data_IF_477981261202
#
_entry.id   IF_477981261202
#
_cell.length_a   1.000
_cell.length_b   1.000
_cell.length_c   1.000
_cell.angle_alpha   90.00
_cell.angle_beta   90.00
_cell.angle_gamma   90.00
#
_symmetry.space_group_name_H-M   'P 1'
#
loop_
_entity.id
_entity.type
_entity.pdbx_description
1 polymer ?
#
# COMPACT_ATOMS: atom_id res chain seq x y z
N UNK A 1 -22.39 -68.96 40.95
CA UNK A 1 -21.80 -68.56 39.90
C UNK A 1 -22.29 -67.64 38.77
N UNK A 2 -23.31 -66.98 39.24
CA UNK A 2 -23.55 -65.23 38.35
C UNK A 2 -22.84 -64.65 38.48
N UNK A 3 -22.49 -64.25 39.62
CA UNK A 3 -20.99 -63.21 39.97
C UNK A 3 -19.91 -62.98 38.71
N UNK A 4 -19.32 -64.58 38.80
CA UNK A 4 -17.93 -64.58 37.51
C UNK A 4 -18.76 -64.51 35.83
N UNK A 5 -19.91 -65.27 35.77
CA UNK A 5 -20.21 -64.99 34.51
C UNK A 5 -20.72 -63.26 33.93
N UNK A 6 -20.82 -62.30 35.15
CA UNK A 6 -21.04 -60.97 34.91
C UNK A 6 -19.62 -59.83 34.57
N UNK A 7 -18.70 -60.78 35.67
CA UNK A 7 -17.74 -60.08 35.69
C UNK A 7 -16.61 -60.60 33.69
N UNK A 8 -17.22 -62.06 34.09
CA UNK A 8 -16.28 -61.92 32.33
C UNK A 8 -17.22 -61.04 31.28
N UNK A 9 -18.53 -61.17 31.05
CA UNK A 9 -19.27 -60.32 30.07
C UNK A 9 -18.79 -58.67 29.89
N UNK A 10 -18.82 -58.33 31.46
CA UNK A 10 -18.38 -56.69 31.34
C UNK A 10 -17.28 -56.50 30.58
N UNK A 11 -15.98 -57.37 30.87
CA UNK A 11 -14.62 -57.68 30.24
C UNK A 11 -14.69 -57.45 29.16
N UNK A 12 -15.38 -58.18 28.46
CA UNK A 12 -15.67 -58.09 26.72
C UNK A 12 -16.20 -56.94 26.23
N UNK A 13 -17.25 -56.38 26.77
CA UNK A 13 -18.06 -55.72 26.68
C UNK A 13 -16.67 -54.42 26.20
N UNK A 14 -16.31 -54.15 27.40
CA UNK A 14 -15.44 -52.73 27.45
C UNK A 14 -14.26 -52.89 26.81
N UNK A 15 -13.48 -54.01 26.14
CA UNK A 15 -12.74 -54.58 24.73
C UNK A 15 -13.24 -54.17 23.91
N UNK A 16 -14.43 -54.35 23.78
CA UNK A 16 -15.39 -54.56 22.46
C UNK A 16 -15.68 -52.49 22.12
N UNK A 17 -15.72 -51.58 22.93
CA UNK A 17 -16.03 -50.47 23.06
C UNK A 17 -14.40 -49.65 22.58
N UNK A 18 -13.42 -50.27 23.58
CA UNK A 18 -12.04 -49.77 23.44
C UNK A 18 -11.34 -50.01 22.02
N UNK A 19 -11.20 -51.17 21.24
CA UNK A 19 -11.27 -51.37 20.27
C UNK A 19 -12.04 -49.90 18.99
N UNK A 20 -13.27 -50.71 19.02
CA UNK A 20 -14.06 -49.80 18.20
C UNK A 20 -13.41 -48.04 18.89
N UNK A 21 -13.04 -47.95 20.16
CA UNK A 21 -12.71 -46.37 20.01
C UNK A 21 -11.47 -45.82 19.13
N UNK A 22 -10.73 -46.96 19.55
CA UNK A 22 -9.26 -46.97 18.76
C UNK A 22 -8.99 -46.99 17.22
N UNK A 23 -9.98 -47.68 16.74
CA UNK A 23 -10.26 -48.03 15.25
C UNK A 23 -10.94 -46.65 14.97
N UNK A 24 -11.87 -45.71 15.46
CA UNK A 24 -12.22 -44.73 15.10
C UNK A 24 -11.26 -43.38 15.36
N UNK A 25 -10.44 -43.20 16.13
CA UNK A 25 -9.39 -42.67 16.75
C UNK A 25 -8.70 -42.92 15.38
N UNK A 26 -7.69 -44.06 14.71
CA UNK A 26 -7.50 -43.92 14.07
C UNK A 26 -7.85 -43.56 12.54
N UNK A 27 -8.79 -44.10 12.08
CA UNK A 27 -9.53 -43.39 10.99
C UNK A 27 -9.56 -41.97 10.85
N UNK A 28 -9.19 -41.03 12.37
CA UNK A 28 -10.04 -39.91 12.32
C UNK A 28 -8.57 -39.21 11.93
N UNK A 29 -7.27 -40.04 12.60
CA UNK A 29 -5.76 -39.48 12.47
C UNK A 29 -5.24 -39.87 10.91
N UNK A 30 -6.19 -41.05 10.18
CA UNK A 30 -5.63 -40.81 8.73
C UNK A 30 -6.41 -39.55 7.86
N UNK A 31 -7.72 -39.34 8.22
CA UNK A 31 -8.69 -38.05 7.89
C UNK A 31 -7.34 -37.08 7.65
N UNK A 32 -7.67 -36.35 9.01
CA UNK A 32 -6.28 -35.39 9.53
C UNK A 32 -5.27 -35.28 8.35
N UNK A 33 -4.24 -36.46 8.19
CA UNK A 33 -2.84 -36.61 7.77
C UNK A 33 -3.50 -36.35 5.86
N UNK A 34 -4.80 -37.12 5.84
CA UNK A 34 -5.04 -37.05 4.17
C UNK A 34 -5.42 -35.75 3.89
N UNK A 35 -5.83 -35.42 4.18
CA UNK A 35 -6.76 -33.66 4.18
C UNK A 35 -5.09 -32.92 4.67
N UNK A 36 -4.57 -32.70 5.37
CA UNK A 36 -3.03 -31.97 5.28
C UNK A 36 -2.44 -32.17 3.65
N UNK A 37 -2.54 -33.53 3.32
CA UNK A 37 -1.35 -33.91 2.55
C UNK A 37 -2.45 -33.42 1.09
N UNK A 38 -3.95 -33.03 1.41
CA UNK A 38 -4.14 -32.76 0.01
C UNK A 38 -4.95 -31.20 -0.08
N UNK A 39 -4.04 -30.19 1.00
CA UNK A 39 -4.53 -28.89 0.80
C UNK A 39 -3.69 -27.65 -0.14
N UNK A 40 -3.64 -27.82 -0.81
CA UNK A 40 -2.72 -27.18 -1.95
C UNK A 40 -3.33 -26.25 -2.36
N UNK A 41 -5.07 -26.79 -2.60
CA UNK A 41 -6.12 -26.08 -3.01
C UNK A 41 -6.11 -25.15 -2.37
N UNK A 42 -6.20 -25.21 -0.76
CA UNK A 42 -6.93 -24.62 0.36
C UNK A 42 -5.49 -23.17 0.64
N UNK A 43 -4.65 -23.73 0.40
CA UNK A 43 -3.59 -22.88 0.24
C UNK A 43 -3.64 -21.70 -0.59
N UNK A 44 -3.88 -22.08 -1.82
CA UNK A 44 -3.95 -21.17 -3.24
C UNK A 44 -5.33 -20.51 -3.03
N UNK A 45 -6.16 -20.45 -2.28
CA UNK A 45 -7.74 -19.82 -2.38
C UNK A 45 -7.42 -19.30 -0.81
N UNK A 46 -6.78 -19.36 0.28
CA UNK A 46 -6.29 -18.41 1.61
C UNK A 46 -5.28 -17.42 0.35
N UNK A 47 -4.42 -18.23 -0.32
CA UNK A 47 -3.33 -16.61 -0.76
C UNK A 47 -4.10 -16.04 -1.47
N UNK A 48 -4.84 -16.26 -2.42
CA UNK A 48 -6.31 -14.90 -3.11
C UNK A 48 -6.87 -13.81 -2.94
N UNK A 49 -7.40 -14.76 -1.51
CA UNK A 49 -8.30 -13.73 -0.96
C UNK A 49 -7.09 -13.13 0.28
N UNK A 50 -5.79 -13.59 0.74
CA UNK A 50 -4.98 -12.51 1.88
C UNK A 50 -5.00 -11.36 0.87
N UNK A 51 -4.09 -11.78 -0.07
CA UNK A 51 -3.69 -11.02 -1.30
C UNK A 51 -4.94 -9.57 -1.30
N UNK A 52 -5.92 -10.14 -1.87
CA UNK A 52 -6.60 -9.23 -2.36
C UNK A 52 -7.24 -8.23 -1.13
N UNK A 53 -7.27 -8.76 -0.06
CA UNK A 53 -7.42 -7.71 1.10
C UNK A 53 -6.42 -7.20 1.53
N UNK A 54 -4.97 -7.74 1.58
CA UNK A 54 -3.49 -6.73 1.30
C UNK A 54 -4.34 -5.45 0.45
N UNK A 55 -4.12 -5.85 -0.57
CA UNK A 55 -4.34 -4.83 -2.33
C UNK A 55 -5.21 -3.85 -1.41
N UNK A 56 -6.92 -4.04 -1.37
CA UNK A 56 -8.06 -3.14 -0.87
C UNK A 56 -7.48 -2.83 0.15
N UNK A 57 -6.95 -2.79 1.49
CA UNK A 57 -6.15 -2.36 2.45
C UNK A 57 -5.01 -1.11 1.86
N UNK A 58 -4.13 -1.20 1.08
CA UNK A 58 -3.51 -0.68 0.80
C UNK A 58 -3.83 0.01 -0.18
N UNK A 59 -4.79 0.06 -1.19
CA UNK A 59 -5.54 1.42 -1.89
C UNK A 59 -6.31 2.27 -0.91
N UNK A 60 -7.06 1.71 0.22
CA UNK A 60 -7.45 2.16 1.31
C UNK A 60 -6.68 3.17 1.76
N UNK A 61 -5.89 3.02 2.37
CA UNK A 61 -4.87 3.58 2.82
C UNK A 61 -4.04 5.05 2.57
N UNK A 62 -3.98 4.40 1.07
CA UNK A 62 -2.87 5.30 0.40
C UNK A 62 -4.18 6.43 -0.28
N UNK A 63 -5.16 6.06 -0.47
CA UNK A 63 -6.48 6.90 -0.92
C UNK A 63 -6.87 8.13 0.68
N UNK A 64 -6.64 7.30 1.56
CA UNK A 64 -6.83 8.02 2.88
C UNK A 64 -5.90 9.30 2.96
N UNK A 65 -4.62 8.81 2.42
CA UNK A 65 -3.11 9.45 2.70
C UNK A 65 -3.42 10.98 2.02
N UNK A 66 -3.44 10.77 0.49
CA UNK A 66 -3.61 11.87 -0.59
C UNK A 66 -4.91 12.51 -0.44
N UNK A 67 -6.46 12.05 -0.49
CA UNK A 67 -7.59 12.38 -0.66
C UNK A 67 -7.51 14.10 0.03
N UNK A 68 -7.40 14.48 1.57
CA UNK A 68 -7.41 15.36 1.63
C UNK A 68 -6.45 16.24 0.83
N UNK A 69 -5.94 16.62 0.01
CA UNK A 69 -4.95 17.04 -0.47
C UNK A 69 -6.32 18.31 -1.81
N UNK A 70 -7.24 17.11 -2.58
CA UNK A 70 -7.85 17.31 -3.30
C UNK A 70 -9.02 18.26 -2.33
N UNK A 71 -9.65 17.78 -1.47
CA UNK A 71 -10.45 17.91 -0.33
C UNK A 71 -9.98 19.78 0.08
N UNK A 72 -9.04 20.05 0.56
CA UNK A 72 -8.54 21.05 1.08
C UNK A 72 -8.08 21.94 -0.23
N UNK A 73 -8.00 21.69 -1.53
CA UNK A 73 -7.54 22.37 -2.80
C UNK A 73 -8.86 22.91 -3.01
N UNK A 74 -10.19 22.25 -2.87
CA UNK A 74 -11.79 22.65 -3.51
C UNK A 74 -12.13 23.60 -2.88
N UNK A 75 -11.78 23.20 -0.82
CA UNK A 75 -11.84 24.49 0.06
C UNK A 75 -11.38 25.85 -0.48
N UNK A 76 -9.88 25.76 -0.78
CA UNK A 76 -9.54 26.82 -1.03
C UNK A 76 -9.64 27.89 -2.17
N UNK A 77 -10.19 27.08 -3.06
CA UNK A 77 -11.37 27.48 -4.71
C UNK A 77 -12.21 28.34 -4.12
N UNK A 78 -13.07 27.79 -3.68
CA UNK A 78 -14.45 27.96 -2.79
C UNK A 78 -14.24 29.32 -1.43
N UNK A 79 -12.86 29.70 -0.68
CA UNK A 79 -13.02 30.70 0.19
C UNK A 79 -12.33 31.52 -1.00
N UNK A 80 -11.73 31.45 -1.63
CA UNK A 80 -11.22 32.82 -2.66
C UNK A 80 -12.42 32.92 -3.31
N UNK A 81 -13.29 31.99 -4.29
CA UNK A 81 -14.63 32.56 -4.48
C UNK A 81 -15.52 33.49 -3.83
N UNK A 82 -15.30 33.01 -2.40
CA UNK A 82 -16.32 33.90 -1.47
C UNK A 82 -15.16 35.38 -1.10
N UNK A 83 -14.74 35.51 -1.78
CA UNK A 83 -13.48 36.84 -0.53
C UNK A 83 -12.64 36.84 -0.09
N UNK A 84 -12.66 35.53 1.09
CA UNK A 84 -12.17 35.14 2.44
C UNK A 84 -10.74 34.99 2.15
N UNK A 85 -10.66 34.50 1.24
CA UNK A 85 -8.85 34.72 0.82
C UNK A 85 -9.25 35.81 -0.24
N UNK A 86 -7.85 36.22 0.14
CA UNK A 86 -7.40 37.29 -1.15
C UNK A 86 -5.84 37.48 -1.13
N UNK A 87 -5.58 37.43 -2.97
CA UNK A 87 -4.23 38.07 -3.00
C UNK A 87 -3.30 39.38 -2.47
N UNK A 88 -4.67 40.28 -2.19
CA UNK A 88 -4.37 41.59 -2.05
C UNK A 88 -4.34 41.38 -0.17
N UNK A 89 -4.24 40.17 0.23
CA UNK A 89 -4.39 40.47 1.66
C UNK A 89 -3.64 38.78 1.94
N UNK A 90 -2.32 38.56 1.97
CA UNK A 90 -1.51 37.49 1.98
C UNK A 90 -1.92 36.98 3.49
N UNK A 91 -2.00 37.75 4.33
CA UNK A 91 -2.35 37.12 5.75
C UNK A 91 -3.53 36.14 5.45
N UNK A 92 -4.86 36.46 4.74
CA UNK A 92 -6.04 35.30 4.22
C UNK A 92 -5.17 34.26 4.03
N UNK A 93 -4.43 33.93 3.28
CA UNK A 93 -3.97 33.01 2.76
C UNK A 93 -3.09 32.02 3.69
N UNK A 94 -2.36 33.16 4.91
CA UNK A 94 -1.69 32.29 5.42
C UNK A 94 -2.25 31.56 6.40
N UNK A 95 -3.39 32.32 7.05
CA UNK A 95 -4.65 32.10 8.14
C UNK A 95 -5.40 31.09 7.64
N UNK A 96 -5.64 30.97 6.06
CA UNK A 96 -6.27 29.34 5.74
C UNK A 96 -5.21 28.47 5.86
N UNK A 97 -4.11 28.08 5.21
CA UNK A 97 -3.26 27.61 5.08
C UNK A 97 -2.57 26.84 6.83
N UNK A 98 -2.39 27.62 7.31
CA UNK A 98 -1.82 27.30 8.94
C UNK A 98 -2.95 26.29 9.41
N UNK A 99 -3.57 25.74 9.55
CA UNK A 99 -4.26 24.52 9.89
C UNK A 99 -4.01 23.52 9.13
N UNK A 100 -3.87 23.41 8.13
CA UNK A 100 -3.66 22.20 7.52
C UNK A 100 -2.21 21.68 7.53
N UNK A 101 -1.43 22.32 7.69
CA UNK A 101 0.04 22.43 7.46
C UNK A 101 0.62 21.52 8.88
N UNK A 102 -0.25 21.50 9.91
CA UNK A 102 0.01 20.47 11.25
C UNK A 102 -0.87 19.33 11.40
N UNK A 103 -1.99 19.51 10.87
CA UNK A 103 -2.72 17.94 10.01
C UNK A 103 -2.23 17.29 8.78
N UNK A 104 -1.49 18.03 8.33
CA UNK A 104 -0.97 16.90 7.40
C UNK A 104 0.36 17.44 6.84
N UNK A 105 1.17 16.62 7.67
CA UNK A 105 2.80 16.99 7.08
C UNK A 105 3.19 16.35 6.15
N UNK A 106 2.02 15.39 5.25
CA UNK A 106 2.35 14.87 4.04
C UNK A 106 2.91 15.83 3.20
N UNK A 107 1.95 16.46 2.98
CA UNK A 107 1.68 18.16 1.90
C UNK A 107 2.82 18.78 1.87
N UNK A 108 3.36 19.32 0.77
CA UNK A 108 4.49 19.66 0.55
C UNK A 108 4.11 21.18 0.62
N UNK A 109 3.02 22.02 0.23
CA UNK A 109 3.06 22.86 0.45
C UNK A 109 1.56 23.63 -0.49
N UNK A 110 0.87 24.44 -0.01
CA UNK A 110 -0.58 24.85 -0.63
C UNK A 110 -0.37 26.22 -1.61
N UNK A 111 -0.60 26.28 -2.46
CA UNK A 111 -0.95 27.36 -3.66
C UNK A 111 -2.00 27.85 -4.48
N UNK A 112 -1.75 28.79 -5.07
CA UNK A 112 -3.03 29.29 -6.14
C UNK A 112 -2.17 29.79 -7.23
N UNK A 113 -2.52 29.63 -8.18
CA UNK A 113 -2.04 30.31 -9.71
C UNK A 113 -3.30 31.22 -10.37
N UNK A 114 -2.84 32.30 -11.25
CA UNK A 114 -4.34 32.69 -11.56
C UNK A 114 -3.94 33.20 -12.88
N UNK A 115 -5.50 33.44 -13.67
CA UNK A 115 -4.73 33.58 -14.90
C UNK A 115 -3.64 34.97 -15.46
N UNK A 116 -3.60 35.62 -14.57
CA UNK A 116 -2.55 37.02 -14.95
C UNK A 116 -1.20 36.08 -14.86
N UNK A 117 -1.15 35.06 -14.61
CA UNK A 117 0.58 34.43 -14.22
C UNK A 117 0.83 34.70 -12.81
N UNK A 118 -0.40 34.98 -11.75
CA UNK A 118 0.18 35.35 -10.75
C UNK A 118 0.19 34.12 -9.89
N UNK A 119 1.31 33.98 -9.01
CA UNK A 119 1.43 32.86 -8.76
C UNK A 119 1.88 32.77 -6.49
N UNK A 120 1.27 32.13 -5.71
CA UNK A 120 1.41 32.15 -4.10
C UNK A 120 1.33 30.77 -4.06
N UNK A 121 2.58 30.45 -3.23
CA UNK A 121 2.82 29.61 -2.18
C UNK A 121 3.25 29.11 -1.37
N UNK A 122 2.67 28.85 -0.71
CA UNK A 122 2.95 28.73 0.90
C UNK A 122 3.40 27.64 1.84
N UNK A 123 4.42 27.22 2.79
CA UNK A 123 5.40 26.56 3.24
C UNK A 123 6.00 25.59 1.88
N UNK A 124 6.78 25.82 1.70
CA UNK A 124 7.90 24.85 0.70
C UNK A 124 9.04 24.89 1.43
N UNK A 125 9.33 23.44 2.37
CA UNK A 125 10.38 22.81 2.66
C UNK A 125 11.12 21.94 1.39
N UNK A 126 12.47 22.59 1.77
CA UNK A 126 13.99 22.56 0.98
C UNK A 126 15.05 22.31 1.93
N UNK A 127 15.43 22.88 2.65
CA UNK A 127 17.10 22.43 3.20
C UNK A 127 17.24 23.25 4.59
N UNK A 128 17.43 22.84 5.61
CA UNK A 128 18.01 22.99 7.07
C UNK A 128 18.77 23.95 7.06
N UNK A 129 18.37 24.79 6.48
CA UNK A 129 18.20 26.45 7.20
C UNK A 129 17.50 27.46 6.92
N UNK A 130 16.37 27.06 6.74
CA UNK A 130 14.73 27.52 7.18
C UNK A 130 13.47 26.35 7.26
N UNK A 131 12.57 26.81 7.94
CA UNK A 131 11.64 26.07 7.67
C UNK A 131 10.89 25.48 7.15
N UNK A 132 10.48 27.07 6.53
CA UNK A 132 9.58 27.09 5.03
C UNK A 132 10.44 28.60 4.46
N UNK A 133 9.78 28.49 3.10
CA UNK A 133 9.43 30.16 2.32
C UNK A 133 8.20 29.88 1.84
N UNK A 134 7.75 30.92 1.86
CA UNK A 134 6.50 31.84 0.87
C UNK A 134 7.18 32.42 -0.10
N UNK A 135 6.42 31.76 -1.58
CA UNK A 135 6.86 32.59 -2.72
C UNK A 135 5.76 32.83 -3.34
N UNK A 136 5.96 34.03 -4.09
CA UNK A 136 4.88 35.36 -4.89
C UNK A 136 5.97 35.22 -6.20
N UNK A 137 5.19 35.10 -7.62
CA UNK A 137 5.82 35.12 -8.62
C UNK A 137 4.04 36.11 -9.40
N UNK A 138 5.16 37.12 -9.46
CA UNK A 138 4.11 38.19 -10.86
C UNK A 138 4.54 39.00 -11.73
N UNK A 139 3.62 39.23 -12.63
CA UNK A 139 4.23 39.93 -13.81
C UNK A 139 4.36 41.22 -13.54
N UNK A 140 5.65 41.73 -14.28
CA UNK A 140 5.86 42.86 -13.85
C UNK A 140 5.54 44.30 -14.86
N UNK A 141 5.77 45.29 -14.73
CA UNK A 141 5.09 46.32 -16.41
C UNK A 141 5.47 45.90 -17.17
N UNK A 142 6.87 45.78 -17.11
CA UNK A 142 8.27 45.61 -18.02
C UNK A 142 8.05 43.89 -19.22
N UNK A 143 7.10 43.23 -18.53
CA UNK A 143 6.71 42.41 -19.25
C UNK A 143 7.50 40.80 -18.32
N UNK A 144 8.48 40.89 -17.42
CA UNK A 144 9.43 39.86 -16.58
C UNK A 144 8.41 39.10 -15.91
N UNK A 145 8.07 38.03 -15.29
CA UNK A 145 8.00 36.93 -14.21
C UNK A 145 9.08 37.74 -13.23
N UNK A 146 8.17 37.79 -12.15
CA UNK A 146 9.61 37.72 -10.76
C UNK A 146 9.17 37.30 -9.99
N UNK A 147 9.86 36.35 -9.41
CA UNK A 147 9.82 35.23 -7.98
C UNK A 147 10.54 36.10 -6.86
N UNK A 148 8.98 36.34 -6.08
CA UNK A 148 9.96 36.91 -4.71
C UNK A 148 9.65 35.27 -3.14
N UNK A 149 10.76 35.47 -2.49
CA UNK A 149 10.87 34.47 -1.71
C UNK A 149 11.11 35.38 -0.69
N UNK A 150 10.01 34.43 0.75
CA UNK A 150 10.22 34.95 2.15
C UNK A 150 10.78 33.64 3.01
N UNK A 151 11.92 33.72 4.11
CA UNK A 151 12.05 32.63 4.54
C UNK A 151 11.76 32.68 5.84
N UNK A 152 11.30 31.82 6.39
CA UNK A 152 10.85 31.69 8.45
C UNK A 152 11.73 30.41 8.61
N UNK A 153 11.98 30.65 9.82
CA UNK A 153 12.32 29.64 11.03
C UNK A 153 11.09 28.76 11.78
N UNK A 154 11.39 27.59 12.57
CA UNK A 154 10.41 26.96 13.21
C UNK A 154 9.39 27.90 14.03
N UNK A 155 9.73 29.29 14.23
CA UNK A 155 9.34 30.25 15.25
C UNK A 155 8.00 31.12 14.78
N UNK A 156 8.44 30.84 13.20
CA UNK A 156 7.44 31.57 12.31
C UNK A 156 7.98 33.09 11.95
N UNK A 157 9.27 32.86 12.51
CA UNK A 157 10.30 35.02 12.54
C UNK A 157 10.51 34.42 11.10
N UNK A 158 10.25 35.64 10.15
CA UNK A 158 11.27 35.67 8.75
C UNK A 158 12.79 36.10 9.17
N UNK A 159 13.28 35.42 8.32
CA UNK A 159 14.93 34.77 8.48
C UNK A 159 16.01 35.56 7.27
N UNK A 160 14.55 35.62 6.51
CA UNK A 160 15.54 36.07 5.08
C UNK A 160 14.69 36.38 3.87
N UNK A 161 15.00 37.58 2.89
CA UNK A 161 14.21 37.63 1.42
C UNK A 161 15.30 37.37 0.79
N UNK A 162 14.62 37.05 -0.17
CA UNK A 162 15.54 36.43 -2.02
C UNK A 162 15.98 38.23 -2.06
N UNK A 163 17.17 38.08 -3.15
CA UNK A 163 17.24 38.89 -3.97
C UNK A 163 16.17 38.81 -5.23
N UNK A 164 15.72 40.07 -6.36
CA UNK A 164 14.92 39.64 -7.17
C UNK A 164 15.78 38.67 -8.10
N UNK A 165 14.92 37.85 -8.50
CA UNK A 165 14.94 36.91 -9.61
C UNK A 165 14.11 36.98 -10.84
N UNK A 166 13.97 36.34 -11.90
CA UNK A 166 13.80 36.01 -13.32
C UNK A 166 12.74 34.58 -12.54
N UNK A 167 11.65 34.75 -13.19
CA UNK A 167 10.82 33.08 -12.39
C UNK A 167 11.26 32.01 -13.22
N UNK A 168 11.35 30.96 -12.74
CA UNK A 168 12.44 30.05 -13.76
C UNK A 168 10.72 29.18 -14.20
N UNK A 169 9.21 29.30 -14.14
CA UNK A 169 8.75 28.90 -14.88
C UNK A 169 7.41 29.79 -14.67
N UNK A 170 6.34 29.79 -15.15
CA UNK A 170 5.01 30.54 -15.59
C UNK A 170 4.32 29.01 -14.50
N UNK A 171 3.18 29.81 -13.93
CA UNK A 171 2.40 28.72 -13.38
C UNK A 171 1.53 28.34 -14.19
N UNK A 172 0.40 29.68 -15.24
CA UNK A 172 -0.25 28.85 -16.14
C UNK A 172 -0.14 28.10 -16.96
N UNK A 173 1.67 27.74 -17.29
CA UNK A 173 1.98 26.69 -18.11
C UNK A 173 2.23 25.27 -17.71
N UNK A 174 2.18 25.21 -16.26
CA UNK A 174 1.94 23.70 -15.55
C UNK A 174 1.06 22.52 -15.60
N UNK A 175 1.29 21.49 -15.61
CA UNK A 175 0.47 20.51 -16.14
C UNK A 175 -0.80 20.18 -14.58
N UNK A 176 -0.78 20.73 -13.31
CA UNK A 176 -1.99 21.12 -12.75
C UNK A 176 -2.92 22.38 -12.94
N UNK A 177 -2.40 23.10 -13.37
CA UNK A 177 -2.98 24.09 -13.79
C UNK A 177 -3.62 23.87 -14.45
N UNK A 178 -3.04 23.51 -16.17
CA UNK A 178 -3.56 23.38 -17.41
C UNK A 178 -4.41 21.78 -17.11
N UNK A 179 -4.51 20.82 -16.11
CA UNK A 179 -5.33 19.83 -16.33
C UNK A 179 -6.80 20.18 -15.33
N UNK A 180 -6.56 21.50 -14.39
CA UNK A 180 -7.70 21.10 -13.64
C UNK A 180 -8.35 22.55 -14.33
N UNK A 181 -7.91 23.47 -15.38
CA UNK A 181 -8.62 24.38 -15.94
C UNK A 181 -9.47 23.66 -17.20
N UNK A 182 -9.06 22.81 -18.14
CA UNK A 182 -9.71 21.84 -19.05
C UNK A 182 -10.74 20.86 -18.27
N UNK A 183 -10.20 20.36 -17.12
CA UNK A 183 -11.33 19.40 -16.70
C UNK A 183 -12.81 19.88 -16.10
N UNK A 184 -12.10 21.24 -15.72
CA UNK A 184 -13.43 21.98 -14.75
C UNK A 184 -13.89 20.97 -13.47
N UNK A 185 -12.89 20.19 -12.74
CA UNK A 185 -13.09 20.13 -11.13
C UNK A 185 -11.68 19.40 -10.82
N UNK A 186 -12.02 18.24 -9.94
CA UNK A 186 -10.80 18.42 -8.90
C UNK A 186 -9.91 16.84 -9.77
N UNK A 187 -8.74 17.32 -10.12
CA UNK A 187 -7.22 16.98 -10.90
C UNK A 187 -6.67 16.78 -10.24
N UNK A 188 -5.76 15.15 -10.51
CA UNK A 188 -4.64 15.19 -10.07
C UNK A 188 -3.54 15.14 -11.30
N UNK A 189 -2.30 16.47 -11.35
CA UNK A 189 -0.95 15.76 -12.06
C UNK A 189 -0.69 14.44 -12.44
N UNK A 190 -0.24 14.62 -13.58
CA UNK A 190 0.88 13.31 -13.92
C UNK A 190 2.62 13.77 -13.02
N UNK A 191 2.97 12.98 -12.98
CA UNK A 191 4.85 12.76 -12.40
C UNK A 191 5.38 14.36 -13.65
N UNK A 192 5.77 15.31 -12.50
CA UNK A 192 6.29 16.26 -13.04
C UNK A 192 7.82 16.28 -11.81
N UNK A 193 8.58 17.59 -12.33
CA UNK A 193 9.36 18.05 -11.92
C UNK A 193 8.97 19.46 -11.08
N UNK A 194 9.17 19.71 -9.83
CA UNK A 194 8.20 21.27 -9.28
C UNK A 194 9.55 22.47 -9.57
N UNK A 195 10.89 22.30 -9.28
CA UNK A 195 11.75 23.17 -9.85
C UNK A 195 12.92 22.85 -10.85
N UNK A 196 13.35 23.41 -11.26
CA UNK A 196 14.35 23.58 -12.13
C UNK A 196 15.55 22.59 -11.65
N UNK A 197 15.88 21.40 -12.18
CA UNK A 197 17.86 21.01 -11.42
C UNK A 197 18.74 21.88 -10.92
N UNK A 198 18.78 23.20 -11.95
CA UNK A 198 19.65 24.20 -11.48
C UNK A 198 19.44 25.05 -10.10
N UNK A 199 18.37 24.96 -10.04
CA UNK A 199 17.53 26.15 -9.09
C UNK A 199 18.04 25.37 -7.67
N UNK A 200 18.54 25.86 -6.43
CA UNK A 200 19.09 25.11 -5.09
C UNK A 200 17.83 25.38 -4.14
N UNK A 201 17.04 24.09 -3.76
CA UNK A 201 17.53 22.64 -3.74
C UNK A 201 17.49 21.90 -4.78
N UNK A 202 17.98 20.61 -4.76
CA UNK A 202 18.39 20.21 -6.37
C UNK A 202 16.52 20.12 -6.94
N UNK A 203 16.45 19.25 -8.02
CA UNK A 203 14.95 19.49 -8.73
C UNK A 203 14.08 18.35 -7.61
N UNK A 204 12.85 18.36 -7.60
CA UNK A 204 12.00 17.59 -6.86
C UNK A 204 10.81 16.86 -7.59
N UNK A 205 10.88 15.60 -7.64
CA UNK A 205 9.29 15.14 -8.38
C UNK A 205 8.21 14.79 -7.46
N UNK A 206 7.16 15.86 -8.01
CA UNK A 206 5.99 15.39 -7.57
C UNK A 206 4.88 15.00 -8.34
N UNK A 207 3.56 15.06 -7.76
CA UNK A 207 2.08 15.02 -7.79
C UNK A 207 1.20 16.38 -7.53
N UNK A 208 0.46 16.54 -7.98
CA UNK A 208 -0.54 17.87 -7.69
C UNK A 208 -1.89 17.54 -7.21
N UNK A 209 -2.50 17.83 -6.17
CA UNK A 209 -3.97 17.62 -6.35
C UNK A 209 -4.09 19.26 -6.45
N UNK A 210 -5.42 19.20 -7.59
CA UNK A 210 -6.05 20.64 -8.08
C UNK A 210 -7.31 21.03 -8.02
N UNK A 211 -7.55 22.23 -7.98
CA UNK A 211 -9.23 22.33 -8.33
C UNK A 211 -9.58 23.69 -9.07
N UNK A 212 -10.22 24.11 -10.40
CA UNK A 212 -10.23 25.27 -10.57
C UNK A 212 -10.98 26.37 -10.02
N UNK A 213 -10.69 27.51 -10.00
CA UNK A 213 -11.55 28.43 -9.70
C UNK A 213 -12.11 29.17 -10.42
N UNK A 214 -13.43 29.09 -10.12
CA UNK A 214 -14.58 30.52 -10.45
C UNK A 214 -15.12 31.56 -9.87
N UNK A 215 -15.32 32.43 -10.39
CA UNK A 215 -16.05 33.89 -9.84
C UNK A 215 -17.60 33.62 -9.68
N UNK A 216 -18.55 34.36 -9.44
CA UNK A 216 -19.82 34.31 -9.28
C UNK A 216 -20.44 33.76 -10.25
N UNK A 217 -20.03 34.91 -11.57
CA UNK A 217 -20.60 34.54 -12.89
C UNK A 217 -20.14 33.82 -13.77
N UNK A 218 -19.20 32.63 -13.11
CA UNK A 218 -18.73 31.41 -13.99
C UNK A 218 -17.38 31.47 -14.75
N UNK A 219 -17.00 32.68 -14.86
CA UNK A 219 -15.61 33.24 -14.96
C UNK A 219 -14.52 31.96 -14.61
N UNK A 220 -13.72 31.16 -15.28
CA UNK A 220 -12.29 30.84 -14.77
C UNK A 220 -11.57 32.49 -14.73
N UNK A 221 -10.44 31.76 -13.03
CA UNK A 221 -10.30 32.67 -12.34
C UNK A 221 -8.61 32.28 -12.32
N UNK A 222 -8.26 30.73 -11.98
CA UNK A 222 -7.31 30.55 -11.74
C UNK A 222 -7.25 29.21 -11.24
N UNK A 223 -6.81 28.13 -10.31
CA UNK A 223 -6.23 26.58 -10.13
C UNK A 223 -5.85 27.09 -8.31
N UNK A 224 -6.14 26.22 -7.90
CA UNK A 224 -5.68 26.05 -6.05
C UNK A 224 -4.91 24.52 -6.33
N UNK A 225 -3.89 24.80 -6.17
CA UNK A 225 -3.27 23.32 -5.86
C UNK A 225 -2.27 23.05 -4.62
N UNK A 226 -2.28 21.60 -4.11
CA UNK A 226 -1.64 21.09 -2.97
C UNK A 226 -0.83 19.94 -3.79
N UNK A 227 0.85 19.81 -3.51
CA UNK A 227 1.45 19.63 -3.87
C UNK A 227 1.83 17.92 -2.93
N UNK A 228 1.82 17.25 -3.37
CA UNK A 228 2.73 16.23 -2.78
C UNK A 228 4.22 15.44 -3.46
N UNK A 229 5.59 15.25 -2.84
CA UNK A 229 6.56 14.68 -3.08
C UNK A 229 6.06 12.90 -3.15
N UNK A 230 7.26 12.91 -4.09
CA UNK A 230 7.02 10.99 -4.83
C UNK A 230 7.98 10.30 -3.49
N UNK A 231 9.02 11.45 -2.99
CA UNK A 231 9.60 10.53 -1.99
C UNK A 231 8.94 10.06 -0.48
N UNK A 232 8.04 11.29 -0.24
CA UNK A 232 6.91 11.55 0.67
C UNK A 232 5.53 9.82 0.69
N UNK A 233 5.30 9.98 -0.66
CA UNK A 233 4.73 9.19 -0.86
C UNK A 233 5.35 7.52 -0.88
N UNK A 234 6.62 7.75 -1.10
CA UNK A 234 7.24 6.27 -1.58
C UNK A 234 7.76 5.96 0.10
N UNK A 235 7.92 6.81 0.95
CA UNK A 235 8.27 6.43 2.29
C UNK A 235 7.13 5.75 3.09
N UNK A 236 5.94 6.69 2.79
CA UNK A 236 4.38 5.71 3.51
C UNK A 236 4.26 4.74 2.82
N UNK A 237 4.82 3.94 1.65
CA UNK A 237 4.39 2.75 1.03
C UNK A 237 5.54 2.33 1.73
N UNK A 238 6.81 2.67 1.81
CA UNK A 238 7.70 1.66 2.34
C UNK A 238 6.82 1.36 3.39
N UNK A 239 6.66 2.36 4.83
CA UNK A 239 6.11 1.74 5.83
C UNK A 239 4.92 0.58 6.06
N UNK A 240 3.97 0.77 4.78
CA UNK A 240 2.74 -0.28 4.64
C UNK A 240 3.81 -1.54 4.49
N UNK A 241 4.63 -1.36 3.10
CA UNK A 241 5.08 -2.76 2.61
C UNK A 241 5.65 -3.14 3.95
N UNK A 242 6.66 -3.09 4.71
CA UNK A 242 7.14 -3.52 6.34
C UNK A 242 6.45 -4.57 6.76
N UNK A 243 5.19 -3.90 7.13
CA UNK A 243 3.99 -4.75 8.02
C UNK A 243 4.03 -6.15 6.73
N UNK A 244 3.95 -5.90 5.62
CA UNK A 244 3.30 -7.00 4.96
C UNK A 244 4.49 -7.80 4.68
N UNK A 245 5.89 -7.63 4.34
CA UNK A 245 7.07 -7.76 3.78
C UNK A 245 6.43 -7.84 2.28
N UNK A 246 5.74 -6.98 1.69
CA UNK A 246 5.65 -6.52 -0.03
C UNK A 246 6.54 -5.83 -0.55
N UNK A 247 6.78 -6.38 -1.98
CA UNK A 247 6.93 -5.16 -2.91
C UNK A 247 5.98 -4.16 -3.16
N UNK A 248 5.70 -3.22 -3.34
CA UNK A 248 4.53 -2.28 -3.42
C UNK A 248 5.13 -0.90 -4.74
N UNK A 249 4.87 -0.81 -6.12
CA UNK A 249 4.97 0.29 -7.17
C UNK A 249 3.50 0.62 -7.45
N UNK A 250 3.41 1.95 -7.16
CA UNK A 250 2.57 2.83 -7.72
C UNK A 250 3.15 3.81 -8.92
N UNK A 251 2.27 3.19 -10.67
CA UNK A 251 2.62 4.05 -11.48
C UNK A 251 1.35 4.48 -12.56
N UNK A 252 1.51 5.27 -13.27
CA UNK A 252 0.50 6.05 -14.20
C UNK A 252 0.46 4.82 -15.52
N UNK A 253 0.04 5.25 -16.59
CA UNK A 253 -0.38 4.53 -17.65
C UNK A 253 0.82 4.61 -18.44
N UNK A 254 1.65 5.63 -18.30
CA UNK A 254 3.02 6.02 -19.15
C UNK A 254 4.49 4.88 -18.71
N UNK A 255 3.46 4.07 -17.73
CA UNK A 255 4.55 3.67 -16.56
C UNK A 255 5.63 4.12 -16.30
N UNK A 256 5.51 5.22 -15.60
CA UNK A 256 5.82 6.31 -14.77
C UNK A 256 5.92 5.65 -13.38
N UNK A 257 6.84 5.64 -12.47
CA UNK A 257 6.86 5.45 -10.97
C UNK A 257 6.34 6.82 -10.43
N UNK A 258 5.40 6.27 -9.34
CA UNK A 258 4.88 7.39 -8.27
C UNK A 258 5.65 7.10 -7.50
N UNK A 259 5.19 5.94 -7.14
CA UNK A 259 5.67 5.84 -5.77
C UNK A 259 6.35 3.91 -5.76
N UNK A 260 7.34 3.87 -4.67
CA UNK A 260 8.01 2.01 -4.42
C UNK A 260 8.49 2.11 -3.45
N UNK A 261 8.11 1.01 -2.30
CA UNK A 261 8.49 1.03 -1.26
C UNK A 261 9.89 0.49 -1.01
N UNK A 262 10.53 -0.31 -2.28
CA UNK A 262 12.11 -0.47 -1.71
C UNK A 262 13.21 0.62 -2.42
N UNK A 263 12.96 1.74 -3.16
CA UNK A 263 13.35 1.78 -3.67
C UNK A 263 14.40 3.38 -3.13
N UNK A 264 15.41 3.45 -2.11
CA UNK A 264 15.92 4.15 -1.86
C UNK A 264 16.70 5.89 -3.13
N UNK A 265 16.35 4.72 -4.16
CA UNK A 265 16.70 5.96 -5.57
C UNK A 265 15.63 6.71 -5.50
N UNK A 266 14.57 5.89 -5.19
CA UNK A 266 13.20 7.19 -5.76
C UNK A 266 13.04 8.13 -4.11
N UNK A 267 14.21 7.84 -3.29
CA UNK A 267 13.74 8.56 -2.16
C UNK A 267 15.06 9.99 -2.32
N UNK A 268 15.51 9.52 -3.55
CA UNK A 268 16.92 10.33 -3.49
C UNK A 268 16.43 10.89 -5.34
N UNK A 269 15.88 10.29 -5.86
CA UNK A 269 15.64 11.18 -7.32
C UNK A 269 15.08 12.30 -7.40
N UNK A 270 15.47 13.27 -8.15
CA UNK A 270 14.99 14.67 -8.63
C UNK A 270 14.19 13.82 -9.74
N UNK A 271 13.98 12.85 -10.98
CA UNK A 271 13.14 12.61 -11.43
C UNK A 271 12.25 11.27 -11.63
N UNK A 272 11.36 11.28 -12.47
CA UNK A 272 10.15 10.27 -12.29
C UNK A 272 11.46 8.79 -13.40
N UNK A 273 11.15 7.84 -12.47
CA UNK A 273 11.69 6.61 -13.31
C UNK A 273 10.49 5.70 -13.70
N UNK A 274 10.83 5.50 -15.14
CA UNK A 274 10.40 4.88 -15.90
C UNK A 274 10.06 3.04 -14.86
N UNK A 275 9.28 2.78 -15.51
CA UNK A 275 8.70 0.79 -14.64
C UNK A 275 10.00 0.47 -14.87
N UNK A 276 10.53 0.07 -16.40
CA UNK A 276 11.62 -0.70 -16.53
C UNK A 276 13.11 -0.61 -16.17
N UNK A 277 13.17 0.42 -15.66
CA UNK A 277 14.13 0.79 -14.65
C UNK A 277 14.27 0.83 -13.04
N UNK A 278 13.24 0.28 -12.77
CA UNK A 278 13.72 -0.40 -11.47
C UNK A 278 14.45 -1.27 -11.25
N UNK A 279 15.08 -1.48 -10.65
CA UNK A 279 16.52 -1.93 -10.83
C UNK A 279 16.00 -3.29 -9.37
N UNK A 280 14.96 -4.10 -9.69
CA UNK A 280 14.48 -5.25 -9.05
C UNK A 280 13.96 -6.20 -10.43
N UNK A 281 14.60 -7.39 -10.48
CA UNK A 281 14.54 -8.56 -11.14
C UNK A 281 12.77 -8.89 -10.94
N UNK A 282 12.45 -9.20 -9.45
CA UNK A 282 11.78 -9.59 -9.17
C UNK A 282 10.11 -8.62 -9.35
N UNK A 283 10.34 -7.48 -9.27
CA UNK A 283 8.89 -6.40 -10.45
C UNK A 283 9.41 -6.87 -11.69
N UNK A 284 10.38 -6.77 -12.07
CA UNK A 284 10.39 -7.37 -13.81
C UNK A 284 9.49 -8.89 -14.41
N UNK A 285 9.96 -9.67 -13.38
CA UNK A 285 9.51 -11.17 -13.91
C UNK A 285 7.83 -10.72 -13.67
N UNK A 286 7.41 -10.06 -12.43
CA UNK A 286 5.77 -9.66 -12.18
C UNK A 286 5.59 -9.80 -13.87
N UNK A 287 5.68 -8.08 -13.83
CA UNK A 287 5.26 -7.17 -15.40
C UNK A 287 5.17 -8.19 -16.47
N UNK A 288 6.27 -8.84 -16.89
CA UNK A 288 6.09 -10.19 -18.26
C UNK A 288 4.79 -10.77 -17.69
N UNK A 289 4.74 -11.57 -16.72
CA UNK A 289 3.71 -12.27 -16.17
C UNK A 289 2.54 -11.74 -16.23
N UNK A 290 2.43 -10.81 -15.51
CA UNK A 290 0.96 -9.61 -15.99
C UNK A 290 0.14 -9.98 -17.66
N UNK A 291 1.13 -9.42 -18.67
CA UNK A 291 1.20 -9.96 -19.67
C UNK A 291 0.15 -10.80 -20.20
N UNK A 292 0.07 -11.85 -19.15
CA UNK A 292 -0.83 -12.83 -19.42
C UNK A 292 -2.53 -13.23 -18.75
N UNK A 293 -1.65 -12.51 -17.68
CA UNK A 293 -3.36 -12.99 -16.76
C UNK A 293 -3.80 -11.42 -16.38
N UNK A 294 -3.23 -10.35 -17.22
CA UNK A 294 -4.18 -8.80 -16.93
C UNK A 294 -4.23 -8.67 -15.64
N UNK A 295 -5.40 -7.52 -15.26
CA UNK A 295 -5.79 -7.46 -13.79
C UNK A 295 -6.13 -8.71 -12.90
N UNK A 296 -5.65 -8.94 -12.39
CA UNK A 296 -5.78 -9.88 -11.62
C UNK A 296 -4.35 -10.11 -10.84
N UNK A 297 -4.95 -11.15 -9.48
CA UNK A 297 -4.01 -11.61 -8.93
C UNK A 297 -3.64 -13.20 -9.27
N UNK A 298 -2.39 -13.16 -9.30
CA UNK A 298 -1.61 -14.20 -10.05
C UNK A 298 -0.11 -14.71 -9.13
N UNK A 299 0.06 -16.00 -9.87
CA UNK A 299 1.65 -16.74 -9.35
C UNK A 299 2.50 -16.55 -9.60
N UNK A 300 3.88 -16.03 -9.84
CA UNK A 300 4.63 -16.43 -10.63
C UNK A 300 5.81 -16.97 -9.77
N UNK A 301 6.97 -17.41 -10.51
CA UNK A 301 8.14 -17.86 -9.82
C UNK A 301 9.46 -16.99 -10.44
N UNK A 302 10.65 -16.93 -9.81
CA UNK A 302 11.91 -15.99 -10.02
C UNK A 302 12.72 -16.65 -9.29
N UNK A 303 13.82 -17.28 -9.44
CA UNK A 303 15.04 -17.76 -9.05
C UNK A 303 14.89 -19.10 -7.88
N UNK A 304 13.42 -19.82 -8.46
CA UNK A 304 13.18 -21.17 -7.52
C UNK A 304 12.17 -20.49 -6.62
N UNK A 305 11.80 -19.30 -5.95
CA UNK A 305 10.79 -18.67 -5.46
C UNK A 305 9.26 -18.58 -6.11
N UNK A 306 8.42 -19.06 -5.20
CA UNK A 306 7.38 -18.72 -5.87
C UNK A 306 6.93 -17.12 -5.16
N UNK A 307 5.79 -16.26 -6.19
CA UNK A 307 5.79 -14.84 -4.84
C UNK A 307 3.96 -15.22 -6.03
N UNK A 308 3.43 -14.61 -4.97
CA UNK A 308 2.31 -13.98 -5.53
C UNK A 308 1.89 -12.50 -5.81
N UNK A 309 1.34 -12.23 -6.81
CA UNK A 309 1.13 -10.87 -7.33
C UNK A 309 -0.38 -10.29 -7.65
N UNK A 310 -0.19 -9.40 -7.51
CA UNK A 310 -1.43 -8.54 -7.78
C UNK A 310 -1.25 -7.33 -8.76
N UNK A 311 -1.86 -7.22 -9.79
CA UNK A 311 -1.56 -6.19 -10.98
C UNK A 311 -3.25 -5.41 -10.69
N UNK A 312 -3.42 -4.37 -10.21
CA UNK A 312 -4.38 -3.63 -9.93
C UNK A 312 -4.74 -2.25 -10.37
N UNK A 313 -5.88 -1.97 -11.00
CA UNK A 313 -6.59 -0.27 -11.13
C UNK A 313 -6.32 0.25 -9.73
N UNK A 314 -6.23 1.18 -9.56
CA UNK A 314 -5.37 2.70 -8.37
C UNK A 314 -6.31 3.78 -8.70
N UNK A 315 -7.68 3.89 -8.72
CA UNK A 315 -8.30 5.06 -9.05
C UNK A 315 -8.17 6.28 -8.03
N UNK A 316 -7.83 7.50 -8.25
CA UNK A 316 -8.08 8.46 -7.49
C UNK A 316 -9.07 9.35 -8.27
N UNK A 317 -10.64 8.87 -7.70
CA UNK A 317 -11.52 10.68 -8.32
C UNK A 317 -11.45 10.99 -9.23
N UNK A 318 -11.44 10.16 -10.52
CA UNK A 318 -12.06 10.24 -12.12
C UNK A 318 -11.16 10.30 -12.99
N UNK A 319 -9.74 10.60 -13.74
CA UNK A 319 -9.21 11.13 -14.25
C UNK A 319 -7.85 10.43 -14.56
N UNK A 320 -7.28 9.91 -13.63
CA UNK A 320 -5.74 9.62 -13.88
C UNK A 320 -6.02 8.09 -13.38
N UNK A 321 -5.57 7.28 -14.53
CA UNK A 321 -5.72 5.42 -14.19
C UNK A 321 -4.00 5.53 -13.74
N UNK A 322 -4.39 5.20 -12.30
CA UNK A 322 -2.83 4.95 -12.11
C UNK A 322 -3.22 3.35 -11.20
N UNK A 323 -1.99 2.87 -11.09
CA UNK A 323 -1.84 1.26 -11.03
C UNK A 323 -1.27 0.92 -9.78
N UNK A 324 -1.42 -0.16 -9.27
CA UNK A 324 -1.08 -0.64 -7.65
C UNK A 324 -0.49 -1.93 -8.63
N UNK A 325 1.10 -2.32 -8.67
CA UNK A 325 1.65 -3.72 -8.18
C UNK A 325 2.01 -3.86 -7.03
N UNK A 326 1.43 -5.11 -6.19
CA UNK A 326 1.94 -5.51 -5.05
C UNK A 326 2.00 -6.81 -5.11
N UNK A 327 3.53 -7.27 -4.64
CA UNK A 327 4.16 -8.56 -4.64
C UNK A 327 4.56 -9.35 -3.65
N UNK A 328 4.36 -10.73 -3.23
CA UNK A 328 4.24 -11.00 -2.05
C UNK A 328 5.39 -11.94 -2.23
N UNK A 329 6.47 -12.58 -1.44
CA UNK A 329 6.97 -14.43 -1.41
C UNK A 329 6.35 -14.93 -0.63
N UNK A 330 5.73 -15.85 -1.49
CA UNK A 330 4.93 -17.22 -0.79
C UNK A 330 5.53 -17.60 0.18
N UNK A 331 6.99 -18.00 0.39
CA UNK A 331 7.63 -19.25 1.62
C UNK A 331 7.39 -18.36 2.76
N UNK A 332 7.20 -16.95 2.74
CA UNK A 332 6.79 -16.50 4.20
C UNK A 332 5.27 -16.37 4.99
N UNK A 333 4.01 -17.08 4.06
CA UNK A 333 3.01 -17.33 4.30
C UNK A 333 2.88 -18.77 4.83
N UNK A 334 4.26 -19.91 3.79
CA UNK A 334 3.88 -20.84 4.60
C UNK A 334 4.61 -21.08 5.62
N UNK A 335 5.64 -20.25 6.17
CA UNK A 335 6.36 -20.65 7.36
C UNK A 335 5.63 -20.75 9.17
N UNK A 336 4.57 -19.35 9.01
CA UNK A 336 3.75 -19.63 9.57
C UNK A 336 3.00 -20.25 9.77
N UNK A 337 2.23 -21.10 8.73
CA UNK A 337 1.22 -22.25 8.10
C UNK A 337 1.91 -23.32 8.28
N UNK A 338 3.09 -23.78 7.98
CA UNK A 338 4.04 -24.99 8.01
C UNK A 338 3.99 -25.30 9.32
N UNK A 339 4.87 -23.96 10.53
CA UNK A 339 4.65 -24.50 11.47
C UNK A 339 3.90 -25.47 12.62
N UNK A 340 2.39 -25.31 11.99
CA UNK A 340 1.14 -25.15 13.07
C UNK A 340 0.67 -26.72 11.79
N UNK A 341 1.00 -26.67 11.04
CA UNK A 341 0.54 -27.86 9.96
C UNK A 341 1.76 -29.18 10.62
N UNK A 342 3.09 -28.97 10.71
CA UNK A 342 4.26 -30.26 11.32
C UNK A 342 3.66 -30.37 12.50
N UNK A 343 3.43 -29.54 13.39
CA UNK A 343 3.03 -30.17 14.60
C UNK A 343 1.44 -30.98 14.80
N UNK A 344 0.41 -30.18 13.86
CA UNK A 344 -0.32 -31.15 13.47
C UNK A 344 -0.45 -32.48 13.19
N UNK A 345 0.21 -32.31 12.25
CA UNK A 345 0.79 -33.79 11.07
C UNK A 345 1.73 -34.91 12.41
N UNK A 346 2.25 -34.00 13.52
CA UNK A 346 3.40 -34.66 14.17
C UNK A 346 1.96 -35.35 15.19
N UNK A 347 1.64 -34.45 15.53
CA UNK A 347 0.39 -35.27 17.04
C UNK A 347 -0.55 -36.62 16.13
N UNK A 348 -0.98 -36.04 14.69
CA UNK A 348 -1.54 -37.10 14.13
C UNK A 348 -1.27 -38.64 14.25
N UNK A 349 0.23 -38.24 13.65
CA UNK A 349 1.27 -39.21 13.53
C UNK A 349 1.52 -40.53 14.67
N UNK A 350 1.59 -39.75 15.84
CA UNK A 350 2.14 -40.20 17.11
C UNK A 350 0.48 -41.07 17.93
N UNK A 351 -0.71 -39.91 17.56
CA UNK A 351 -1.89 -41.16 17.83
C UNK A 351 -1.90 -42.02 17.29
N UNK A 352 -1.94 -41.81 15.85
CA UNK A 352 -1.74 -43.55 15.04
C UNK A 352 -1.19 -44.61 15.36
N UNK A 353 0.47 -43.99 15.32
CA UNK A 353 1.01 -45.26 16.06
C UNK A 353 0.64 -45.69 17.49
N UNK A 354 0.67 -44.84 18.27
CA UNK A 354 0.18 -45.14 19.60
C UNK A 354 -1.27 -46.72 19.75
N UNK A 355 -2.58 -45.85 18.99
CA UNK A 355 -3.62 -46.62 18.37
C UNK A 355 -3.06 -48.08 18.26
N UNK A 356 -2.29 -47.82 16.71
CA UNK A 356 -1.82 -49.42 16.34
C UNK A 356 -1.25 -50.61 16.88
N UNK A 357 -0.35 -49.73 17.84
CA UNK A 357 0.53 -50.36 18.67
C UNK A 357 -0.79 -50.99 19.92
N UNK A 358 -1.37 -50.57 20.28
CA UNK A 358 -2.62 -51.32 21.28
C UNK A 358 -3.26 -51.92 21.14
N UNK A 359 -3.74 -51.52 19.36
CA UNK A 359 -4.51 -52.54 18.70
C UNK A 359 -4.27 -53.86 18.42
N UNK A 360 -3.03 -53.94 18.15
CA UNK A 360 -1.92 -55.19 17.84
C UNK A 360 -1.60 -55.63 18.86
N UNK A 361 -1.76 -55.07 20.28
CA UNK A 361 -1.33 -56.15 21.67
C UNK A 361 -2.92 -56.25 22.09
N UNK A 362 -4.02 -56.13 21.83
CA UNK A 362 -5.38 -56.41 22.13
C UNK A 362 -5.72 -57.42 21.00
N UNK A 363 -5.29 -57.39 19.83
CA UNK A 363 -5.32 -58.62 18.76
C UNK A 363 -4.56 -59.49 19.51
N UNK A 364 -3.23 -59.78 19.48
CA UNK A 364 -2.34 -60.74 19.88
C UNK A 364 -2.92 -61.17 21.31
N UNK A 365 -3.57 -60.47 22.23
CA UNK A 365 -3.26 -61.30 23.61
C UNK A 365 -5.10 -62.27 23.26
N UNK A 366 -6.23 -61.92 22.72
CA UNK A 366 -7.01 -62.60 22.07
C UNK A 366 -6.74 -63.64 21.27
N UNK A 367 -5.75 -63.61 20.28
CA UNK A 367 -5.64 -64.90 19.09
C UNK A 367 -4.79 -65.42 20.21
N UNK A 368 -3.78 -65.41 21.23
CA UNK A 368 -3.06 -65.87 21.93
C UNK A 368 -4.10 -66.62 23.47
N UNK A 369 -5.11 -66.04 24.10
CA UNK A 369 -6.18 -66.61 24.25
C UNK A 369 -6.99 -67.42 23.72
N UNK A 370 -7.66 -67.33 22.89
CA UNK A 370 -8.35 -68.72 21.67
C UNK A 370 -7.77 -69.70 21.51
N UNK A 371 -6.35 -69.84 21.23
CA UNK A 371 -5.46 -70.40 20.79
C UNK A 371 -5.14 -71.80 22.46
N UNK A 372 -4.69 -71.01 22.92
CA UNK A 372 -5.06 -71.87 24.82
C UNK A 372 -6.48 -72.79 25.07
N UNK A 373 -7.32 -71.87 24.80
CA UNK A 373 -8.40 -72.48 24.85
C UNK A 373 -8.92 -73.59 23.62
N UNK A 374 -8.77 -73.66 22.86
CA UNK A 374 -8.63 -74.97 21.67
C UNK A 374 -7.64 -75.91 22.24
N UNK A 375 -6.19 -75.59 22.60
CA UNK A 375 -4.94 -76.64 23.09
C UNK A 375 -5.49 -77.06 24.57
N UNK A 376 -6.08 -76.67 24.92
CA UNK A 376 -6.80 -77.70 26.67
C UNK A 376 -8.02 -77.89 26.32
N UNK A 377 -8.71 -78.46 25.41
CA UNK A 377 -9.94 -79.27 24.92
C UNK A 377 -9.76 -79.87 24.19
#
# INVERSE_FOLDING_TARGET
MNICLLKNKSNSLIKFLLQSFLVLLSLASCWVIFTCFNDNKLLDQFSDDYISQINTSIKGATRNYLLPAQTIARQGSHMFREDIISLEDPKSLSTFTYPFINSYPQFRGYFIGTENSEFWFWRNEYSGEYAYRIQHIKMQPQGALIDYRHFYNDNNKQIKISNQRIADFDPVTRPWYQGAKTLGTAYWSDVYLYNQPNDPPPAVAGITASYPIYDRAGQFLGVWGVDILLKVLSEFLSGIAKSYNADLVIFNEQNKVIAYSRSDELKSSSESLPLSELDNSVIQSALISYRSHGFSEFFFKYNGERYLASYSPFLFGGDNDWYLLLILPELKFSEEIEFSHNLILLFATCVLLICLVILIRLFSQQVISTIKYIVQK
#
